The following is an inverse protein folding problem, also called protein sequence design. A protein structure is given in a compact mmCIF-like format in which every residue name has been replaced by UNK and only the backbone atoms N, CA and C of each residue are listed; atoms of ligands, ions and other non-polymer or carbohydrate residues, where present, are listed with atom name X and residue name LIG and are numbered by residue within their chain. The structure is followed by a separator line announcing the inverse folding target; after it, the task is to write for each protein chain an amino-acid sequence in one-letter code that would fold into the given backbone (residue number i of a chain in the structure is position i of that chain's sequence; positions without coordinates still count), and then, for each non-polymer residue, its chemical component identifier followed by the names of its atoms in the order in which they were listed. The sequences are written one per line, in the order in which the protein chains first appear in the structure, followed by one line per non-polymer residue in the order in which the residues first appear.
data_IF_035968602830
#
_entry.id   IF_035968602830
#
_cell.length_a   1.000
_cell.length_b   1.000
_cell.length_c   1.000
_cell.angle_alpha   90.00
_cell.angle_beta   90.00
_cell.angle_gamma   90.00
#
_symmetry.space_group_name_H-M   'P 1'
#
loop_
_entity.id
_entity.type
_entity.pdbx_description
1 polymer ?
#
# COMPACT_ATOMS: atom_id res chain seq x y z
N UNK A 1 12.85 -5.05 0.94
CA UNK A 1 11.96 -5.86 1.16
C UNK A 1 11.47 -5.84 2.62
N UNK A 2 9.97 -6.18 2.92
CA UNK A 2 9.24 -5.92 4.05
C UNK A 2 8.77 -7.65 4.63
N UNK A 3 8.82 -7.62 6.35
CA UNK A 3 8.89 -8.79 7.12
C UNK A 3 7.08 -8.34 7.69
N UNK A 4 6.12 -9.55 7.71
CA UNK A 4 5.10 -9.08 8.04
C UNK A 4 4.81 -9.27 9.75
N UNK A 5 4.84 -8.62 11.18
CA UNK A 5 4.53 -9.13 12.34
C UNK A 5 3.13 -8.98 12.43
N UNK A 6 2.58 -10.32 13.37
CA UNK A 6 1.61 -10.15 13.53
C UNK A 6 1.32 -10.05 14.98
N UNK A 7 0.62 -9.57 15.65
CA UNK A 7 0.48 -9.45 17.16
C UNK A 7 0.43 -10.93 18.04
N UNK A 8 0.23 -11.91 17.41
CA UNK A 8 0.59 -13.54 17.66
C UNK A 8 2.11 -13.26 18.12
N UNK A 9 2.72 -13.01 17.03
CA UNK A 9 4.36 -12.80 16.97
C UNK A 9 4.81 -11.79 18.14
N UNK A 10 4.14 -10.44 17.90
CA UNK A 10 4.78 -9.91 19.03
C UNK A 10 4.45 -9.93 20.38
N UNK A 11 3.31 -11.20 20.48
CA UNK A 11 3.27 -11.65 22.20
C UNK A 11 4.41 -12.62 22.30
N UNK A 12 4.64 -13.70 21.35
CA UNK A 12 5.28 -14.32 21.35
C UNK A 12 7.19 -14.26 21.79
N UNK A 13 7.37 -12.79 21.36
CA UNK A 13 8.44 -11.91 21.54
C UNK A 13 8.45 -11.52 23.21
N UNK A 14 7.45 -10.98 23.49
CA UNK A 14 7.55 -10.17 24.95
C UNK A 14 7.57 -11.39 25.66
N UNK A 15 7.10 -12.52 25.89
CA UNK A 15 6.44 -13.30 26.33
C UNK A 15 7.85 -14.73 26.70
N UNK A 16 8.87 -14.09 25.24
CA UNK A 16 10.09 -15.53 25.32
C UNK A 16 10.06 -16.84 24.61
N UNK A 17 8.64 -17.06 23.81
CA UNK A 17 8.23 -18.01 23.74
C UNK A 17 8.64 -18.46 22.37
N UNK A 18 7.88 -19.88 22.04
CA UNK A 18 8.25 -19.96 20.37
C UNK A 18 7.41 -19.80 19.21
N UNK A 19 7.38 -19.09 18.49
CA UNK A 19 6.59 -19.32 17.74
C UNK A 19 6.52 -20.17 16.18
N UNK A 20 5.40 -20.68 15.63
CA UNK A 20 5.70 -21.27 14.25
C UNK A 20 5.21 -20.94 12.95
N UNK A 21 6.65 -20.76 12.89
CA UNK A 21 6.88 -20.90 11.38
C UNK A 21 5.92 -21.70 10.34
N UNK A 22 5.32 -21.53 9.18
CA UNK A 22 4.49 -22.37 8.87
C UNK A 22 4.59 -21.71 7.30
N UNK A 23 4.29 -23.04 6.18
CA UNK A 23 4.06 -22.66 4.66
C UNK A 23 2.84 -23.80 4.32
N UNK A 24 1.84 -23.42 3.36
CA UNK A 24 1.37 -21.88 3.18
C UNK A 24 0.89 -21.40 5.09
N UNK A 25 1.11 -19.85 4.98
CA UNK A 25 0.45 -19.37 5.98
C UNK A 25 -0.51 -19.79 6.47
N UNK A 26 -1.50 -19.24 5.86
CA UNK A 26 -3.33 -19.31 6.18
C UNK A 26 -3.58 -20.68 5.84
N UNK A 27 -2.82 -21.81 5.52
CA UNK A 27 -2.89 -23.17 5.68
C UNK A 27 -3.58 -23.98 7.08
N UNK A 28 -4.69 -24.05 6.94
CA UNK A 28 -5.01 -25.05 8.45
C UNK A 28 -3.96 -26.52 8.62
N UNK A 29 -3.60 -26.73 7.41
CA UNK A 29 -2.84 -27.82 7.13
C UNK A 29 -1.75 -27.54 5.82
N UNK A 30 -0.64 -26.68 7.42
CA UNK A 30 0.61 -26.39 6.75
C UNK A 30 1.86 -27.32 6.22
N UNK A 31 2.46 -27.40 4.84
CA UNK A 31 3.27 -28.71 4.33
C UNK A 31 4.58 -28.35 5.21
N UNK A 32 4.88 -27.33 5.65
CA UNK A 32 5.95 -27.33 6.62
C UNK A 32 5.70 -26.54 7.49
N UNK A 33 6.05 -26.76 8.87
CA UNK A 33 5.93 -26.04 10.34
C UNK A 33 7.03 -26.01 10.89
N UNK A 34 7.70 -25.07 11.51
CA UNK A 34 9.07 -25.02 12.13
C UNK A 34 9.05 -23.85 13.60
N UNK A 35 9.12 -24.82 14.59
CA UNK A 35 8.98 -23.86 15.91
C UNK A 35 10.44 -23.50 16.36
N UNK A 36 10.71 -22.00 16.06
CA UNK A 36 11.56 -21.25 16.04
C UNK A 36 11.71 -20.31 17.69
N UNK A 37 12.80 -19.50 18.32
CA UNK A 37 12.17 -18.77 19.22
C UNK A 37 11.96 -17.92 18.65
N UNK A 38 10.61 -16.93 19.14
CA UNK A 38 10.08 -15.71 18.78
C UNK A 38 11.46 -14.81 19.00
N UNK A 39 12.03 -14.47 19.97
CA UNK A 39 13.21 -13.28 20.51
C UNK A 39 14.21 -13.43 19.96
N UNK A 40 14.44 -14.61 19.14
CA UNK A 40 15.94 -15.05 18.36
C UNK A 40 15.42 -14.51 17.06
N UNK A 41 14.34 -14.89 16.10
CA UNK A 41 14.16 -14.33 15.05
C UNK A 41 14.06 -12.84 15.10
N UNK A 42 13.22 -12.27 16.44
CA UNK A 42 13.09 -10.08 16.20
C UNK A 42 14.47 -10.11 16.17
N UNK A 43 15.46 -10.74 17.43
CA UNK A 43 17.26 -9.86 17.86
C UNK A 43 17.88 -9.89 16.10
N UNK A 44 17.39 -11.00 14.91
CA UNK A 44 17.96 -10.92 13.73
C UNK A 44 17.53 -9.67 12.88
N UNK A 45 16.11 -9.54 13.03
CA UNK A 45 15.33 -8.46 12.06
C UNK A 45 16.23 -7.09 12.57
N UNK A 46 16.24 -7.03 13.88
CA UNK A 46 17.05 -5.39 14.44
C UNK A 46 18.28 -5.49 13.85
N UNK A 47 19.10 -6.32 13.85
CA UNK A 47 20.48 -6.68 13.87
C UNK A 47 20.45 -6.46 12.18
N UNK A 48 19.57 -6.92 11.20
CA UNK A 48 19.82 -6.46 9.74
C UNK A 48 18.94 -5.45 9.40
N UNK A 49 18.05 -4.99 10.19
CA UNK A 49 17.95 -3.49 10.23
C UNK A 49 18.51 -2.69 10.18
N UNK A 50 19.33 -2.72 11.20
CA UNK A 50 20.14 -1.85 11.36
C UNK A 50 21.90 -1.87 11.05
N UNK A 51 22.24 -3.05 10.19
CA UNK A 51 23.05 -3.29 9.49
C UNK A 51 22.99 -3.06 8.20
N UNK A 52 21.64 -2.67 7.40
CA UNK A 52 21.62 -2.92 6.42
C UNK A 52 20.02 -2.32 5.63
N UNK A 53 19.68 -1.48 6.71
CA UNK A 53 18.32 -0.70 6.67
C UNK A 53 17.42 -1.58 6.14
N UNK A 54 17.76 -2.87 6.12
CA UNK A 54 16.00 -4.10 5.75
C UNK A 54 15.98 -4.85 7.03
N UNK A 55 15.27 -6.14 7.20
CA UNK A 55 13.73 -5.38 5.81
C UNK A 55 13.39 -4.44 6.64
N UNK A 56 11.94 -4.00 5.81
CA UNK A 56 10.99 -3.32 6.41
C UNK A 56 9.96 -4.02 7.45
N UNK A 57 9.07 -3.54 8.22
CA UNK A 57 8.09 -3.86 9.55
C UNK A 57 6.39 -3.43 8.80
N UNK A 58 6.25 -4.41 8.66
CA UNK A 58 4.50 -4.05 8.53
C UNK A 58 4.04 -4.96 9.66
N UNK A 59 3.40 -4.00 10.62
CA UNK A 59 2.62 -4.28 11.87
C UNK A 59 1.21 -4.67 11.72
N UNK A 60 1.06 -6.24 10.95
CA UNK A 60 0.09 -6.67 9.98
C UNK A 60 -1.57 -6.49 11.02
N UNK A 61 -1.59 -6.77 11.87
CA UNK A 61 -3.05 -6.55 12.63
C UNK A 61 -3.50 -5.35 12.70
N UNK A 62 -2.21 -4.42 12.99
CA UNK A 62 -2.51 -3.26 12.82
C UNK A 62 -3.40 -2.11 11.87
N UNK A 63 -2.83 -2.96 10.75
CA UNK A 63 -2.57 -2.29 9.26
C UNK A 63 -3.72 -2.54 9.07
N UNK A 64 -4.18 -3.95 8.91
CA UNK A 64 -5.75 -4.29 8.56
C UNK A 64 -7.08 -3.47 9.78
N UNK A 65 -6.83 -3.80 10.77
CA UNK A 65 -7.75 -2.92 11.51
C UNK A 65 -7.85 -2.02 10.95
N UNK A 66 -7.19 -0.98 10.74
CA UNK A 66 -7.32 0.68 10.75
C UNK A 66 -7.10 0.88 9.02
N UNK A 67 -6.99 0.01 7.84
CA UNK A 67 -7.48 0.34 6.71
C UNK A 67 -8.99 0.44 6.44
N UNK A 68 -9.01 1.40 6.03
CA UNK A 68 -10.49 1.86 5.15
C UNK A 68 -11.17 0.59 4.23
N UNK A 69 -10.45 0.50 3.17
CA UNK A 69 -10.52 -0.56 2.35
C UNK A 69 -10.56 -2.15 2.50
N UNK A 70 -10.13 -3.00 3.96
CA UNK A 70 -10.62 -3.58 4.58
C UNK A 70 -11.88 -4.19 4.91
N UNK A 71 -12.73 -3.07 4.78
CA UNK A 71 -14.17 -3.20 4.99
C UNK A 71 -15.18 -3.63 4.02
N UNK A 72 -13.98 -4.12 2.83
CA UNK A 72 -14.88 -4.57 1.62
C UNK A 72 -14.24 -5.55 0.92
N UNK A 73 -14.14 -6.63 2.04
CA UNK A 73 -13.32 -7.60 1.69
C UNK A 73 -13.84 -8.56 0.42
N UNK A 74 -14.91 -8.31 0.58
CA UNK A 74 -16.26 -8.82 -0.74
C UNK A 74 -15.65 -8.48 -2.03
N UNK A 75 -15.86 -7.29 -2.34
CA UNK A 75 -15.55 -6.79 -3.73
C UNK A 75 -13.55 -6.46 -4.10
N UNK A 76 -13.53 -6.95 -2.92
CA UNK A 76 -11.56 -7.80 -3.99
C UNK A 76 -10.88 -6.33 -2.80
N UNK A 77 -11.31 -5.86 -2.12
CA UNK A 77 -9.92 -4.86 -1.67
C UNK A 77 -9.99 -5.16 -0.32
N UNK A 78 -9.72 -6.38 -0.17
CA UNK A 78 -8.36 -6.68 0.76
C UNK A 78 -7.02 -6.49 0.81
N UNK A 79 -6.12 -5.84 1.84
CA UNK A 79 -5.20 -5.74 1.50
C UNK A 79 -4.75 -7.40 1.79
N UNK A 80 -3.39 -7.36 0.91
CA UNK A 80 -2.47 -8.37 0.20
C UNK A 80 -1.44 -8.02 0.76
N UNK A 81 -0.63 -6.67 1.03
CA UNK A 81 0.76 -6.46 0.24
C UNK A 81 0.60 -4.71 0.65
N UNK A 82 2.08 -4.04 0.57
CA UNK A 82 2.45 -2.67 0.70
C UNK A 82 3.10 -2.03 -0.74
N UNK A 83 2.82 -0.60 -0.60
CA UNK A 83 3.90 -0.38 -1.51
C UNK A 83 5.37 -0.55 -0.84
N UNK A 84 6.53 -0.30 -1.91
CA UNK A 84 7.58 -0.33 -1.04
C UNK A 84 8.10 0.04 -0.29
N UNK A 85 7.60 1.76 0.05
CA UNK A 85 8.07 2.92 0.82
C UNK A 85 6.77 2.16 2.71
N UNK A 86 6.09 0.87 1.97
CA UNK A 86 5.23 0.53 3.29
C UNK A 86 4.19 1.84 4.05
N UNK A 87 4.10 2.72 3.04
CA UNK A 87 2.95 4.01 3.50
C UNK A 87 1.31 3.49 3.21
N UNK A 88 1.41 2.93 2.05
CA UNK A 88 -0.26 2.35 1.32
C UNK A 88 0.05 0.85 1.45
N UNK A 89 -1.36 0.08 2.36
CA UNK A 89 -1.78 -0.91 2.22
C UNK A 89 -2.52 -0.98 0.83
N UNK A 90 -2.35 -2.23 -0.28
CA UNK A 90 -3.01 -2.05 -1.10
C UNK A 90 -3.41 -3.84 -1.19
N UNK A 91 -4.55 -3.61 -2.07
CA UNK A 91 -5.06 -5.14 -3.04
C UNK A 91 -4.45 -5.52 -3.63
N UNK A 92 -4.83 -6.61 -4.35
CA UNK A 92 -4.21 -7.15 -5.22
C UNK A 92 -4.16 -6.60 -7.08
N UNK A 93 -3.30 -6.13 -7.55
CA UNK A 93 -2.87 -5.07 -8.98
C UNK A 93 -3.71 -4.29 -8.65
N UNK A 94 -3.30 -3.43 -7.28
CA UNK A 94 -3.53 -2.24 -7.11
C UNK A 94 -2.41 -1.20 -7.36
N UNK A 95 -2.68 0.51 -7.66
CA UNK A 95 -1.19 1.07 -7.56
C UNK A 95 -1.73 2.17 -6.96
N UNK A 96 -0.39 2.67 -6.71
CA UNK A 96 0.29 3.70 -6.10
C UNK A 96 -0.54 5.19 -6.48
N UNK A 97 -1.03 5.85 -6.52
CA UNK A 97 -1.16 7.49 -6.90
C UNK A 97 -1.41 8.59 -6.12
N UNK A 98 0.03 9.39 -5.67
CA UNK A 98 0.20 10.37 -4.62
C UNK A 98 0.19 11.58 -5.67
N UNK A 99 -0.02 12.56 -4.51
CA UNK A 99 -0.71 13.72 -4.98
C UNK A 99 -0.61 15.21 -3.36
N UNK A 100 0.66 15.33 -3.01
CA UNK A 100 0.82 16.04 -2.14
C UNK A 100 1.01 17.90 -1.80
N UNK A 101 -0.34 18.28 -1.07
CA UNK A 101 0.08 19.28 -0.66
C UNK A 101 0.88 19.77 0.41
N UNK A 102 1.55 20.94 0.18
CA UNK A 102 2.44 21.78 1.10
C UNK A 102 1.78 22.67 1.82
N UNK A 103 1.62 22.69 3.23
CA UNK A 103 1.06 23.13 4.12
C UNK A 103 1.38 24.41 4.12
N UNK A 104 2.96 24.50 4.14
CA UNK A 104 3.80 25.75 4.41
C UNK A 104 3.15 26.68 3.61
N UNK A 105 2.83 26.79 2.61
CA UNK A 105 2.24 27.65 1.18
C UNK A 105 0.71 27.79 1.50
N UNK A 106 0.27 27.67 2.56
CA UNK A 106 -0.95 28.11 3.54
C UNK A 106 -0.61 29.06 4.57
N UNK A 107 0.47 29.33 4.60
CA UNK A 107 0.71 29.95 6.31
C UNK A 107 1.16 31.53 5.61
N UNK A 108 0.10 32.57 6.02
CA UNK A 108 0.55 34.06 5.82
C UNK A 108 1.19 34.64 7.04
N UNK A 109 1.99 35.56 6.39
CA UNK A 109 3.09 36.27 7.97
C UNK A 109 4.26 35.32 8.49
N UNK A 110 4.49 34.52 7.75
CA UNK A 110 5.31 33.05 8.62
C UNK A 110 6.11 33.70 9.29
N UNK A 111 6.43 33.37 10.09
CA UNK A 111 7.50 33.79 11.62
C UNK A 111 7.41 34.83 12.17
N UNK A 112 6.35 35.45 12.66
CA UNK A 112 5.49 36.61 13.16
C UNK A 112 4.60 36.22 14.08
N UNK A 113 4.51 37.21 15.12
CA UNK A 113 2.90 37.08 15.52
C UNK A 113 1.65 37.24 15.21
N UNK A 114 1.61 37.49 13.94
CA UNK A 114 0.56 37.42 13.40
C UNK A 114 0.20 35.83 12.20
N UNK A 115 1.35 35.10 12.42
CA UNK A 115 1.19 33.96 11.33
C UNK A 115 -0.30 33.49 11.52
N UNK A 116 -1.26 33.25 10.49
CA UNK A 116 -2.63 32.43 10.65
C UNK A 116 -2.04 31.42 9.45
N UNK A 117 -3.21 30.56 9.24
CA UNK A 117 -2.96 29.46 8.14
C UNK A 117 -4.68 29.80 7.48
N UNK A 118 -4.61 30.29 5.82
CA UNK A 118 -5.38 30.27 5.32
C UNK A 118 -6.65 29.25 4.90
N UNK A 119 -7.23 28.42 5.61
CA UNK A 119 -8.18 27.24 5.18
C UNK A 119 -8.75 27.66 4.16
N UNK A 120 -9.67 28.48 4.14
CA UNK A 120 -9.54 28.26 3.18
C UNK A 120 -9.60 28.17 1.46
N UNK A 121 -8.15 28.65 1.35
CA UNK A 121 -7.24 28.77 0.04
C UNK A 121 -6.59 27.36 0.37
N UNK A 122 -6.64 26.78 1.39
CA UNK A 122 -5.99 25.01 1.45
C UNK A 122 -7.42 24.23 1.08
N UNK A 123 -8.85 24.83 1.15
CA UNK A 123 -9.67 23.83 0.93
C UNK A 123 -10.06 23.83 -0.10
N UNK A 124 -10.02 25.12 -1.30
CA UNK A 124 -9.86 24.83 -2.33
C UNK A 124 -9.18 24.56 -3.59
N UNK A 125 -7.79 24.10 -2.78
CA UNK A 125 -6.93 23.93 -3.71
C UNK A 125 -7.01 21.89 -3.37
N UNK A 126 -7.60 21.78 -2.05
CA UNK A 126 -7.78 20.16 -1.81
C UNK A 126 -8.53 19.42 -2.89
N UNK A 127 -9.36 20.39 -3.25
CA UNK A 127 -11.05 20.04 -4.22
C UNK A 127 -10.23 19.60 -5.47
N UNK A 128 -9.45 20.89 -5.89
CA UNK A 128 -9.00 20.93 -7.33
C UNK A 128 -7.74 19.71 -7.14
N UNK A 129 -7.43 19.25 -6.29
CA UNK A 129 -5.85 18.12 -6.03
C UNK A 129 -6.65 17.12 -6.11
N UNK A 130 -7.90 17.05 -5.16
CA UNK A 130 -8.13 15.71 -5.19
C UNK A 130 -9.11 15.34 -6.72
N UNK A 131 -9.75 16.91 -7.02
CA UNK A 131 -10.06 16.52 -8.48
C UNK A 131 -9.24 16.00 -10.05
N UNK A 132 -7.70 16.47 -9.93
CA UNK A 132 -6.67 16.02 -10.65
C UNK A 132 -6.35 14.71 -10.51
N UNK A 133 -5.97 14.23 -8.97
CA UNK A 133 -6.29 12.87 -9.01
C UNK A 133 -6.97 11.69 -9.29
N UNK A 134 -8.35 12.32 -9.56
CA UNK A 134 -9.48 11.63 -10.03
C UNK A 134 -8.80 11.34 -11.52
N UNK A 135 -8.72 12.58 -12.48
CA UNK A 135 -8.54 12.76 -13.57
C UNK A 135 -7.50 11.91 -14.24
N UNK A 136 -6.33 11.27 -13.08
CA UNK A 136 -5.03 11.08 -13.44
C UNK A 136 -5.58 9.68 -13.66
N UNK A 137 -6.95 9.24 -12.70
CA UNK A 137 -6.80 7.98 -13.16
C UNK A 137 -7.70 7.53 -14.21
N UNK A 138 -8.52 8.20 -14.70
CA UNK A 138 -8.83 8.28 -16.18
C UNK A 138 -7.95 7.96 -16.96
N UNK A 139 -6.74 9.09 -17.29
CA UNK A 139 -5.45 8.90 -18.09
C UNK A 139 -5.20 7.21 -17.71
N UNK A 140 -5.13 6.56 -16.45
CA UNK A 140 -4.62 5.69 -16.39
C UNK A 140 -5.44 4.55 -17.54
N UNK A 141 -6.77 4.58 -17.29
CA UNK A 141 -7.57 3.61 -17.54
C UNK A 141 -7.36 4.01 -19.30
N UNK A 142 -7.42 4.85 -19.65
CA UNK A 142 -7.44 5.09 -21.20
C UNK A 142 -6.04 4.47 -21.73
N UNK A 143 -4.75 4.02 -20.66
CA UNK A 143 -2.90 3.60 -21.30
C UNK A 143 -3.66 2.17 -20.98
N UNK A 144 -4.27 1.99 -20.20
CA UNK A 144 -4.02 -0.08 -19.66
C UNK A 144 -5.55 0.16 -20.98
N UNK A 145 -6.25 0.58 -21.63
CA UNK A 145 -7.12 0.07 -22.75
C UNK A 145 -6.34 0.12 -24.07
N UNK A 146 -5.72 0.50 -24.16
CA UNK A 146 -4.29 0.71 -25.27
C UNK A 146 -3.33 -0.29 -25.44
N UNK A 147 -2.86 -0.60 -23.76
CA UNK A 147 -2.36 -1.57 -24.00
C UNK A 147 -3.14 -2.95 -24.27
N UNK A 148 -4.82 -3.08 -23.26
CA UNK A 148 -5.09 -4.37 -23.80
C UNK A 148 -5.58 -4.43 -25.03
N UNK A 149 -5.44 -3.31 -25.59
CA UNK A 149 -5.67 -3.47 -27.45
C UNK A 149 -4.28 -4.09 -27.84
N UNK A 150 -3.54 -3.38 -27.93
CA UNK A 150 -2.05 -4.04 -28.39
C UNK A 150 -1.95 -5.73 -28.10
N UNK A 151 -2.23 -5.62 -26.74
CA UNK A 151 -1.91 -7.87 -26.72
C UNK A 151 -2.75 -8.09 -27.57
N UNK A 152 -4.07 -7.56 -27.90
CA UNK A 152 -4.87 -8.30 -28.27
C UNK A 152 -4.58 -8.52 -29.83
N UNK A 153 -3.88 -7.53 -30.33
CA UNK A 153 -3.26 -7.68 -32.02
C UNK A 153 -1.88 -7.62 -32.43
N UNK A 154 -0.94 -8.51 -30.79
CA UNK A 154 0.46 -9.05 -31.08
C UNK A 154 0.35 -10.36 -31.62
N UNK A 155 1.55 -10.69 -32.29
CA UNK A 155 1.82 -11.93 -33.20
C UNK A 155 2.01 -13.35 -32.12
N UNK A 156 2.05 -12.77 -30.78
CA UNK A 156 2.28 -14.09 -29.79
C UNK A 156 1.43 -15.43 -29.72
N UNK A 157 2.19 -16.40 -29.01
CA UNK A 157 1.52 -17.50 -28.97
C UNK A 157 -0.26 -17.10 -28.19
N UNK A 158 -1.10 -17.79 -28.57
CA UNK A 158 -2.50 -17.29 -28.00
C UNK A 158 -2.39 -17.89 -26.39
N UNK A 159 -1.27 -18.55 -25.81
CA UNK A 159 -1.70 -18.62 -24.41
C UNK A 159 -0.73 -18.27 -23.90
N UNK A 160 0.68 -17.12 -24.55
CA UNK A 160 0.52 -15.85 -23.49
C UNK A 160 -0.08 -14.45 -23.78
N UNK A 161 -0.50 -14.53 -24.83
CA UNK A 161 -1.62 -13.21 -24.63
C UNK A 161 -2.86 -13.75 -23.85
N UNK A 162 -3.32 -14.82 -23.92
CA UNK A 162 -4.58 -15.21 -23.01
C UNK A 162 -3.93 -14.66 -21.25
N UNK A 163 -2.95 -14.87 -20.86
CA UNK A 163 -2.34 -14.13 -19.44
C UNK A 163 -2.17 -13.03 -19.30
N UNK A 164 -1.84 -12.56 -20.11
CA UNK A 164 -1.50 -11.26 -20.18
C UNK A 164 -2.98 -10.06 -20.35
N UNK A 165 -3.87 -10.24 -20.96
CA UNK A 165 -4.84 -9.94 -20.93
C UNK A 165 -5.73 -10.08 -20.18
N UNK A 166 -5.81 -11.19 -19.43
CA UNK A 166 -6.28 -11.56 -18.12
C UNK A 166 -5.42 -10.98 -17.15
N UNK A 167 -4.42 -10.73 -16.33
CA UNK A 167 -3.96 -9.94 -15.90
C UNK A 167 -4.50 -7.97 -16.20
N UNK A 168 -3.98 -7.69 -17.21
CA UNK A 168 -4.30 -6.03 -17.86
C UNK A 168 -5.86 -6.13 -17.72
N UNK A 169 -6.97 -6.59 -17.98
CA UNK A 169 -8.16 -6.35 -17.55
C UNK A 169 -8.94 -6.89 -16.05
N UNK A 170 -8.20 -7.65 -14.84
CA UNK A 170 -8.07 -7.43 -13.98
C UNK A 170 -7.76 -6.63 -13.25
N UNK A 171 -6.63 -5.51 -13.81
CA UNK A 171 -5.80 -4.15 -13.26
C UNK A 171 -6.85 -3.57 -13.90
N UNK A 172 -7.78 -3.24 -14.94
CA UNK A 172 -8.20 -1.86 -15.53
C UNK A 172 -9.68 -2.23 -14.67
N UNK A 173 -10.16 -3.46 -14.12
CA UNK A 173 -11.61 -3.83 -13.34
C UNK A 173 -11.29 -2.61 -12.26
N UNK A 174 -9.94 -3.21 -11.17
CA UNK A 174 -9.47 -2.82 -9.90
C UNK A 174 -9.84 -1.19 -10.27
N UNK A 175 -8.95 -0.16 -11.09
CA UNK A 175 -8.63 0.69 -11.42
C UNK A 175 -9.78 1.22 -11.63
N UNK A 176 -11.12 0.94 -12.46
CA UNK A 176 -12.73 1.46 -12.55
C UNK A 176 -13.32 1.90 -10.80
N UNK A 177 -13.10 0.10 -10.68
CA UNK A 177 -13.90 -0.01 -9.32
C UNK A 177 -13.40 0.50 -8.54
N UNK A 178 -12.51 0.18 -7.57
CA UNK A 178 -11.76 1.45 -6.59
C UNK A 178 -11.85 2.83 -6.65
N UNK A 179 -11.01 3.43 -7.95
CA UNK A 179 -10.68 4.97 -8.25
C UNK A 179 -9.75 5.08 -6.63
N UNK A 180 -8.72 4.38 -6.52
CA UNK A 180 -7.86 4.57 -5.52
C UNK A 180 -7.08 6.15 -5.65
N UNK A 181 -7.33 7.01 -4.67
CA UNK A 181 -6.14 8.47 -4.48
C UNK A 181 -5.35 8.31 -3.26
N UNK A 182 -4.29 8.80 -3.42
CA UNK A 182 -3.50 8.94 -2.41
C UNK A 182 -2.53 10.13 -2.64
N UNK A 183 -3.50 11.59 -1.84
CA UNK A 183 -4.18 12.53 -1.58
C UNK A 183 -3.34 13.30 -0.32
N UNK A 184 -2.02 13.49 0.03
CA UNK A 184 -1.31 13.53 1.27
C UNK A 184 -1.26 15.28 1.60
N UNK A 185 -0.18 15.04 2.04
CA UNK A 185 0.18 16.42 3.27
C UNK A 185 1.80 16.50 3.46
N UNK A 186 2.24 17.81 3.24
CA UNK A 186 4.08 18.14 3.68
C UNK A 186 3.91 18.84 4.81
N UNK A 187 5.24 19.73 4.87
CA UNK A 187 5.35 20.36 5.86
C UNK A 187 4.34 20.48 7.19
N UNK A 188 3.18 19.59 7.69
CA UNK A 188 3.14 19.42 8.75
C UNK A 188 3.79 20.15 10.03
N UNK A 189 4.67 20.01 10.26
CA UNK A 189 5.95 20.43 11.20
C UNK A 189 6.61 21.70 11.30
N UNK A 190 6.78 22.20 10.20
CA UNK A 190 7.34 23.49 9.99
C UNK A 190 6.33 24.57 10.06
#
# INVERSE_FOLDING_TARGET
ISVRLTDEFLKAVYSDSKYEQRWPVDSDEPKISIKTSAREVWRQIIENAHDNAEPGLLFWDNIISNSPADCYPEDGFETISTNPCSELPLSALDSCRLLLLNLFAYVNEPFTSKAYFDYQEFFEDAKIAQRMMDDIIDLEIEAIDRIIKKIASDPEAENVKARELDMWKRIRYNCVSGRRTGLGITALGD
#
